data_IF_338370122255
#
_entry.id   IF_338370122255
#
_cell.length_a   1.000
_cell.length_b   1.000
_cell.length_c   1.000
_cell.angle_alpha   90.00
_cell.angle_beta   90.00
_cell.angle_gamma   90.00
#
_symmetry.space_group_name_H-M   'P 1'
#
loop_
_entity.id
_entity.type
_entity.pdbx_description
1 polymer ?
#
# COMPACT_ATOMS: atom_id res chain seq x y z
N UNK A 1 20.37 4.41 -12.74
CA UNK A 1 19.42 3.28 -13.15
C UNK A 1 17.98 3.44 -12.89
N UNK A 2 16.89 3.25 -13.67
CA UNK A 2 15.82 4.55 -13.22
C UNK A 2 14.99 3.09 -12.74
N UNK A 3 14.22 3.60 -11.89
CA UNK A 3 13.30 2.66 -11.07
C UNK A 3 12.04 2.19 -12.08
N UNK A 4 11.72 0.83 -12.22
CA UNK A 4 10.75 0.36 -12.83
C UNK A 4 9.10 0.72 -12.11
N UNK A 5 9.52 0.15 -10.73
CA UNK A 5 8.34 0.67 -9.55
C UNK A 5 9.30 0.23 -8.07
N UNK A 6 8.61 0.58 -7.22
CA UNK A 6 9.28 0.25 -5.48
C UNK A 6 7.91 -0.33 -4.97
N UNK A 7 8.03 -1.47 -4.29
CA UNK A 7 7.21 -1.83 -3.21
C UNK A 7 7.43 -1.67 -2.06
N UNK A 8 6.33 -0.91 -1.44
CA UNK A 8 6.84 -0.55 0.47
C UNK A 8 5.57 -1.48 1.38
N UNK A 9 6.26 -1.76 2.31
CA UNK A 9 5.38 -2.66 3.39
C UNK A 9 5.85 -2.24 4.45
N UNK A 10 4.46 -1.81 5.33
CA UNK A 10 4.41 -1.34 6.70
C UNK A 10 2.98 -1.11 7.43
N UNK A 11 3.26 -0.62 7.99
CA UNK A 11 1.59 -0.66 9.44
C UNK A 11 1.74 0.91 10.14
N UNK A 12 3.11 1.90 9.52
CA UNK A 12 2.60 3.01 10.14
C UNK A 12 2.46 4.07 9.18
N UNK A 13 1.77 4.70 8.80
CA UNK A 13 0.96 5.71 7.97
C UNK A 13 2.34 6.80 7.55
N UNK A 14 2.99 7.06 8.86
CA UNK A 14 3.81 8.58 8.45
C UNK A 14 5.16 8.16 8.28
N UNK A 15 5.59 6.72 8.46
CA UNK A 15 6.80 6.20 7.69
C UNK A 15 6.42 5.59 6.66
N UNK A 16 4.96 4.70 6.47
CA UNK A 16 4.94 4.72 4.44
C UNK A 16 4.53 5.99 3.75
N UNK A 17 4.25 7.15 4.55
CA UNK A 17 4.22 9.06 3.50
C UNK A 17 5.51 9.13 3.35
N UNK A 18 6.51 9.07 4.08
CA UNK A 18 7.69 9.61 4.01
C UNK A 18 8.83 8.74 3.21
N UNK A 19 8.51 7.43 2.97
CA UNK A 19 9.39 6.69 2.26
C UNK A 19 8.75 6.67 0.58
N UNK A 20 7.19 6.85 0.71
CA UNK A 20 6.65 6.74 -0.54
C UNK A 20 6.96 8.59 -1.68
N UNK A 21 7.23 9.08 -0.31
CA UNK A 21 7.81 10.63 -1.00
C UNK A 21 9.06 10.66 -1.55
N UNK A 22 9.78 9.98 -0.60
CA UNK A 22 11.23 9.67 -1.06
C UNK A 22 11.97 9.01 -2.44
N UNK A 23 10.66 7.51 -2.33
CA UNK A 23 10.92 7.19 -3.89
C UNK A 23 10.17 7.64 -4.78
N UNK A 24 9.31 8.43 -5.04
CA UNK A 24 8.00 9.23 -6.07
C UNK A 24 9.51 10.46 -6.20
N UNK A 25 9.88 10.97 -5.58
CA UNK A 25 10.78 12.75 -5.66
C UNK A 25 11.94 11.96 -5.55
N UNK A 26 13.20 12.21 -4.85
CA UNK A 26 14.44 11.48 -4.96
C UNK A 26 14.63 10.27 -5.69
N UNK A 27 14.05 9.04 -5.37
CA UNK A 27 13.98 8.12 -6.34
C UNK A 27 13.50 7.83 -7.87
N UNK A 28 13.16 8.27 -8.15
CA UNK A 28 12.39 8.83 -9.45
C UNK A 28 11.25 7.24 -9.88
N UNK A 29 10.43 6.97 -8.97
CA UNK A 29 9.74 6.10 -9.16
C UNK A 29 8.47 6.10 -10.09
N UNK A 30 8.75 5.43 -11.18
CA UNK A 30 6.96 6.08 -11.62
C UNK A 30 5.62 5.37 -11.15
N UNK A 31 6.37 4.88 -10.28
CA UNK A 31 4.81 3.76 -9.35
C UNK A 31 5.75 3.42 -8.05
N UNK A 32 4.55 3.50 -7.12
CA UNK A 32 5.09 2.93 -6.20
C UNK A 32 3.52 2.13 -5.65
N UNK A 33 4.19 1.04 -5.45
CA UNK A 33 2.79 -0.55 -4.89
C UNK A 33 3.10 -0.75 -3.18
N UNK A 34 1.58 -0.58 -2.71
CA UNK A 34 1.52 -1.32 -0.93
C UNK A 34 1.27 -2.53 -1.27
N UNK A 35 2.00 -3.20 0.02
CA UNK A 35 2.02 -5.12 0.00
C UNK A 35 1.37 -5.31 1.01
N UNK A 36 -0.06 -5.15 0.29
CA UNK A 36 -1.36 -5.77 1.68
C UNK A 36 -1.01 -7.59 1.72
N UNK A 37 -0.31 -7.94 0.79
CA UNK A 37 -0.38 -9.54 0.50
C UNK A 37 0.83 -10.63 1.20
N UNK A 38 1.51 -10.25 2.32
CA UNK A 38 2.55 -10.87 2.83
C UNK A 38 2.37 -11.49 3.93
N UNK A 39 2.13 -12.80 3.74
CA UNK A 39 1.41 -13.77 4.67
C UNK A 39 2.80 -14.01 5.94
N UNK A 40 3.90 -13.42 6.08
CA UNK A 40 4.85 -14.20 6.50
C UNK A 40 4.43 -13.65 8.16
N UNK A 41 4.37 -14.42 9.22
CA UNK A 41 4.33 -14.28 10.60
C UNK A 41 4.65 -13.19 11.30
N UNK A 42 6.54 -12.44 11.07
CA UNK A 42 7.00 -11.41 11.02
C UNK A 42 6.63 -10.35 10.80
N UNK A 43 5.20 -10.32 9.38
CA UNK A 43 5.14 -9.03 8.82
C UNK A 43 3.99 -8.61 9.45
N UNK A 44 3.06 -9.96 9.25
CA UNK A 44 1.53 -10.16 9.88
C UNK A 44 1.29 -9.43 11.37
N UNK A 45 2.40 -10.49 12.01
CA UNK A 45 2.44 -9.82 13.60
C UNK A 45 3.09 -8.39 13.64
N UNK A 46 3.29 -7.67 13.24
CA UNK A 46 3.27 -6.28 12.82
C UNK A 46 2.13 -5.20 12.48
N UNK A 47 0.68 -5.98 11.87
CA UNK A 47 -0.11 -5.44 11.31
C UNK A 47 0.35 -4.88 9.81
N UNK A 48 1.18 -5.99 9.11
CA UNK A 48 1.62 -5.06 7.71
C UNK A 48 1.07 -6.47 6.78
N UNK A 49 1.35 -6.41 5.82
CA UNK A 49 1.43 -7.13 4.27
C UNK A 49 0.12 -7.86 4.55
N UNK A 50 -0.12 -9.16 4.55
CA UNK A 50 -1.71 -9.56 4.16
C UNK A 50 -2.83 -9.36 5.38
N UNK A 51 -2.23 -8.71 6.62
CA UNK A 51 -3.11 -8.87 8.01
C UNK A 51 -3.93 -7.54 7.71
N UNK A 52 -3.52 -6.34 6.87
CA UNK A 52 -4.31 -5.35 6.75
C UNK A 52 -6.14 -5.66 5.81
N UNK A 53 -5.35 -7.28 5.28
CA UNK A 53 -6.98 -6.83 4.72
C UNK A 53 -7.95 -7.73 5.26
N UNK A 54 -8.08 -7.49 6.48
CA UNK A 54 -8.59 -8.13 8.14
C UNK A 54 -10.03 -7.02 8.07
N UNK A 55 -9.42 -5.55 8.09
CA UNK A 55 -10.46 -4.50 8.12
C UNK A 55 -10.10 -3.77 6.81
N UNK A 56 -10.83 -3.57 5.93
CA UNK A 56 -10.90 -2.47 4.37
C UNK A 56 -10.53 -1.02 5.02
N UNK A 57 -10.22 -0.58 6.19
CA UNK A 57 -10.04 0.77 6.92
C UNK A 57 -8.59 0.78 6.68
N UNK A 58 -7.90 -0.67 7.38
CA UNK A 58 -6.84 -0.61 7.25
C UNK A 58 -5.78 -0.78 5.75
N UNK A 59 -6.85 -1.03 4.71
CA UNK A 59 -5.84 -1.20 3.68
C UNK A 59 -6.01 0.71 2.96
N UNK A 60 -7.70 1.53 3.64
CA UNK A 60 -7.54 2.48 2.91
C UNK A 60 -6.18 4.03 3.56
N UNK A 61 -6.28 3.35 5.10
CA UNK A 61 -5.47 4.30 5.66
C UNK A 61 -3.65 4.62 5.22
N UNK A 62 -3.75 2.85 4.71
CA UNK A 62 -2.13 3.00 4.35
C UNK A 62 -2.16 3.01 2.95
N UNK A 63 -3.12 3.01 2.42
CA UNK A 63 -2.83 3.04 0.71
C UNK A 63 -2.90 5.02 0.93
N UNK A 64 -3.99 5.62 1.37
CA UNK A 64 -3.82 7.13 1.65
C UNK A 64 -2.74 7.88 1.96
N UNK A 65 -1.93 7.25 3.08
CA UNK A 65 -0.82 7.36 3.50
C UNK A 65 0.12 6.96 2.43
N UNK A 66 0.12 6.36 1.41
CA UNK A 66 0.94 6.34 0.71
C UNK A 66 0.90 7.39 -0.60
N UNK A 67 -0.05 7.47 -0.63
CA UNK A 67 -0.81 8.41 -1.91
C UNK A 67 -0.44 9.57 -1.50
N UNK A 68 -0.59 10.04 -0.14
CA UNK A 68 0.43 11.48 0.08
C UNK A 68 1.56 11.74 -0.12
N UNK A 69 2.28 10.89 0.54
CA UNK A 69 3.94 10.70 -0.11
C UNK A 69 3.67 10.82 -1.59
N UNK A 70 3.04 10.12 -2.07
CA UNK A 70 3.38 10.38 -4.09
C UNK A 70 2.38 11.73 -4.46
N UNK A 71 1.89 12.61 -3.99
CA UNK A 71 1.01 13.83 -4.53
C UNK A 71 2.31 14.82 -4.56
N UNK A 72 1.53 15.40 -6.41
CA UNK A 72 3.17 15.94 -6.83
C UNK A 72 3.50 15.71 -7.54
N UNK A 73 4.09 14.60 -7.50
CA UNK A 73 5.29 13.52 -8.53
C UNK A 73 4.64 13.18 -9.67
N UNK A 74 3.64 13.09 -10.08
CA UNK A 74 3.21 12.26 -11.37
C UNK A 74 3.50 10.60 -10.68
N UNK A 75 4.05 10.63 -9.72
CA UNK A 75 4.27 8.41 -9.31
C UNK A 75 2.56 8.14 -9.30
N UNK A 76 2.49 6.99 -9.90
CA UNK A 76 1.20 6.01 -9.52
C UNK A 76 1.43 5.44 -8.38
N UNK A 77 0.28 5.15 -7.59
CA UNK A 77 0.00 4.33 -6.97
C UNK A 77 -0.64 3.40 -6.76
N UNK A 78 -0.13 2.11 -6.29
CA UNK A 78 -1.00 0.95 -6.59
C UNK A 78 -1.25 -0.21 -5.10
N UNK A 79 -1.87 -1.05 -5.22
CA UNK A 79 -2.12 -2.11 -4.40
C UNK A 79 -1.47 -3.29 -4.79
N UNK A 80 -0.62 -4.36 -3.85
CA UNK A 80 -0.66 -5.26 -4.64
C UNK A 80 -1.35 -6.52 -3.23
N UNK A 81 -2.29 -7.26 -3.55
CA UNK A 81 -3.60 -8.05 -2.23
C UNK A 81 -3.35 -9.13 -2.64
N UNK A 82 -3.73 -10.14 -1.93
CA UNK A 82 -4.47 -11.32 -1.49
C UNK A 82 -5.97 -11.48 -1.89
N UNK A 83 -7.03 -12.28 -1.96
CA UNK A 83 -8.23 -12.57 -1.74
C UNK A 83 -8.51 -12.09 -0.62
N UNK A 84 -8.45 -11.98 0.20
CA UNK A 84 -8.15 -11.50 1.77
C UNK A 84 -6.99 -12.31 2.75
N UNK A 85 -7.61 -11.97 4.24
CA UNK A 85 -6.90 -12.68 5.26
C UNK A 85 -7.69 -14.31 5.67
N UNK A 86 -8.44 -13.57 6.61
CA UNK A 86 -9.34 -14.95 7.45
C UNK A 86 -11.00 -15.00 6.35
N UNK A 87 -11.20 -13.90 6.38
CA UNK A 87 -12.47 -13.93 5.18
C UNK A 87 -12.09 -13.59 4.03
N UNK A 88 -12.56 -14.07 3.01
CA UNK A 88 -12.68 -13.69 1.45
C UNK A 88 -13.52 -12.77 1.43
N UNK A 89 -14.72 -12.76 2.15
CA UNK A 89 -15.93 -11.98 1.36
C UNK A 89 -15.63 -10.59 1.82
N UNK A 90 -14.32 -10.01 2.15
CA UNK A 90 -13.76 -8.67 2.16
C UNK A 90 -13.00 -8.47 0.73
N UNK A 91 -12.94 -8.98 -0.04
CA UNK A 91 -11.92 -8.75 -1.68
C UNK A 91 -13.05 -7.59 -1.82
N UNK A 92 -13.81 -6.99 -2.03
CA UNK A 92 -14.85 -6.14 -3.07
C UNK A 92 -14.34 -4.72 -2.44
N UNK A 93 -14.50 -5.12 -0.57
CA UNK A 93 -14.62 -3.84 0.25
C UNK A 93 -13.27 -3.62 0.03
N UNK A 94 -12.25 -4.42 0.12
CA UNK A 94 -10.48 -3.92 0.29
C UNK A 94 -10.35 -3.54 -0.88
N UNK A 95 -10.49 -3.48 -2.01
CA UNK A 95 -10.28 -3.23 -3.36
C UNK A 95 -11.14 -1.92 -3.46
N UNK A 96 -12.20 -1.35 -2.81
CA UNK A 96 -12.74 0.03 -3.09
C UNK A 96 -12.03 0.80 -1.99
N UNK A 97 -11.68 0.51 -0.56
CA UNK A 97 -10.96 0.81 0.13
C UNK A 97 -9.47 1.09 -0.27
N UNK A 98 -8.72 0.18 -1.18
CA UNK A 98 -7.47 0.98 -1.69
C UNK A 98 -7.74 1.74 -3.16
N UNK A 99 -9.40 1.77 -3.46
CA UNK A 99 -9.20 2.85 -4.38
C UNK A 99 -9.51 4.18 -3.87
N UNK A 100 -10.48 4.49 -2.47
CA UNK A 100 -10.54 5.68 -1.93
C UNK A 100 -9.50 5.89 -0.88
N UNK A 101 -8.58 5.27 -1.19
CA UNK A 101 -6.93 5.38 -0.57
C UNK A 101 -6.31 6.28 -1.42
N UNK A 102 -6.58 6.49 -2.76
CA UNK A 102 -5.97 6.69 -3.96
C UNK A 102 -5.29 5.38 -4.68
N UNK A 103 -5.22 4.27 -4.31
CA UNK A 103 -4.81 3.58 -5.84
C UNK A 103 -5.33 3.39 -6.95
N UNK A 104 -4.89 3.78 -7.96
CA UNK A 104 -5.16 2.93 -9.18
C UNK A 104 -4.97 2.18 -9.41
N UNK A 105 -5.72 1.05 -10.60
CA UNK A 105 -5.64 0.21 -11.11
C UNK A 105 -5.04 -0.10 -12.82
#
# INVERSE_FOLDING_TARGET
PNLLAAQLMGSNEELLERCARFLARQGGAPRVDLNCGCPANVVTGKGAGSSLLRDPNDVEAMTRAVARGCAGSGCAVTVKLRSGFDDRGLLRENLLAAQAGGASF
#
